data_IF_829436317639
#
_entry.id   IF_829436317639
#
_cell.length_a   1.000
_cell.length_b   1.000
_cell.length_c   1.000
_cell.angle_alpha   90.00
_cell.angle_beta   90.00
_cell.angle_gamma   90.00
#
_symmetry.space_group_name_H-M   'P 1'
#
loop_
_entity.id
_entity.type
_entity.pdbx_description
1 polymer ?
#
# COMPACT_ATOMS: atom_id res chain seq x y z
N UNK A 1 -2.75 13.78 1.05
CA UNK A 1 -2.92 12.22 0.84
C UNK A 1 -3.69 12.05 -0.32
N UNK A 2 -3.28 10.92 -1.21
CA UNK A 2 -4.16 10.72 -2.59
C UNK A 2 -5.08 9.51 -2.16
N UNK A 3 -6.27 9.22 -2.99
CA UNK A 3 -7.03 8.09 -2.30
C UNK A 3 -7.50 7.46 -3.93
N UNK A 4 -7.54 6.14 -4.16
CA UNK A 4 -7.82 5.33 -5.11
C UNK A 4 -8.98 5.36 -5.23
N UNK A 5 -9.65 4.40 -6.34
CA UNK A 5 -11.46 4.87 -6.97
C UNK A 5 -11.61 3.28 -7.07
N UNK A 6 -12.76 2.66 -7.09
CA UNK A 6 -13.13 1.20 -7.30
C UNK A 6 -14.66 1.56 -7.71
N UNK A 7 -14.32 0.97 -8.99
CA UNK A 7 -16.28 1.29 -9.56
C UNK A 7 -17.15 0.07 -9.66
N UNK A 8 -17.92 -0.54 -8.80
CA UNK A 8 -18.57 -1.60 -8.59
C UNK A 8 -19.99 -1.30 -9.00
N UNK A 9 -20.68 -1.97 -9.89
CA UNK A 9 -21.92 -2.69 -10.80
C UNK A 9 -22.76 -3.41 -9.08
N UNK A 10 -23.68 -2.42 -8.97
CA UNK A 10 -24.47 -2.66 -8.04
C UNK A 10 -26.09 -2.93 -8.12
N UNK A 11 -26.64 -2.88 -9.12
CA UNK A 11 -27.82 -3.56 -10.39
C UNK A 11 -27.40 -4.24 -11.57
N UNK A 12 -28.22 -5.49 -11.34
CA UNK A 12 -28.18 -6.16 -12.55
C UNK A 12 -29.45 -6.56 -13.23
N UNK A 13 -30.20 -6.08 -14.64
CA UNK A 13 -30.99 -5.93 -14.71
C UNK A 13 -31.27 -7.40 -15.56
N UNK A 14 -32.74 -7.98 -16.10
CA UNK A 14 -33.05 -9.81 -16.30
C UNK A 14 -31.98 -9.88 -17.32
N UNK A 15 -31.33 -9.38 -18.03
CA UNK A 15 -30.38 -10.08 -19.35
C UNK A 15 -28.27 -9.76 -18.07
N UNK A 16 -28.58 -9.42 -17.44
CA UNK A 16 -27.33 -9.46 -16.34
C UNK A 16 -26.20 -8.17 -16.76
N UNK A 17 -27.05 -7.26 -17.23
CA UNK A 17 -26.62 -6.10 -17.62
C UNK A 17 -26.27 -5.21 -16.75
N UNK A 18 -25.33 -4.55 -16.17
CA UNK A 18 -25.03 -3.38 -14.85
C UNK A 18 -25.65 -2.33 -15.51
N UNK A 19 -27.04 -2.33 -14.68
CA UNK A 19 -28.02 -1.09 -14.63
C UNK A 19 -27.24 0.24 -13.78
N UNK A 20 -26.65 -0.11 -12.41
CA UNK A 20 -26.56 1.06 -11.88
C UNK A 20 -24.42 0.54 -11.22
N UNK A 21 -23.48 1.92 -11.71
CA UNK A 21 -22.38 1.78 -10.66
C UNK A 21 -22.38 2.77 -9.52
N UNK A 22 -21.92 2.40 -8.69
CA UNK A 22 -21.24 2.87 -7.50
C UNK A 22 -19.90 3.15 -6.99
N UNK A 23 -19.06 4.30 -6.86
CA UNK A 23 -17.94 4.56 -6.94
C UNK A 23 -17.69 4.48 -5.19
N UNK A 24 -16.68 4.02 -5.06
CA UNK A 24 -15.90 3.34 -3.50
C UNK A 24 -14.33 4.45 -3.31
N UNK A 25 -14.45 4.77 -2.77
CA UNK A 25 -12.82 5.52 -1.77
C UNK A 25 -12.33 5.01 -1.09
N UNK A 26 -10.59 4.67 -0.89
CA UNK A 26 -9.92 4.24 -0.56
C UNK A 26 -10.04 5.18 1.14
N UNK A 27 -9.77 4.26 2.07
CA UNK A 27 -10.08 4.47 3.43
C UNK A 27 -8.91 5.56 4.13
N UNK A 28 -9.08 6.55 4.59
CA UNK A 28 -8.62 7.99 4.73
C UNK A 28 -6.89 7.74 5.34
N UNK A 29 -7.05 6.73 6.34
CA UNK A 29 -5.95 6.34 7.17
C UNK A 29 -5.37 4.72 6.88
N UNK A 30 -4.77 4.65 6.18
CA UNK A 30 -4.29 3.44 5.76
C UNK A 30 -3.20 2.84 6.94
N UNK A 31 -3.52 1.53 7.56
CA UNK A 31 -2.64 1.02 8.73
C UNK A 31 -1.47 0.61 8.27
N UNK A 32 -0.23 0.78 8.97
CA UNK A 32 1.02 0.18 8.41
C UNK A 32 1.02 -1.55 8.60
N UNK A 33 0.69 -2.29 9.24
CA UNK A 33 0.01 -3.26 8.68
C UNK A 33 -0.31 -3.49 7.42
N UNK A 34 -1.62 -3.21 6.99
CA UNK A 34 -2.12 -3.46 5.61
C UNK A 34 -1.66 -3.05 4.30
N UNK A 35 -0.47 -2.02 4.72
CA UNK A 35 0.64 -1.90 3.57
C UNK A 35 1.80 -3.17 3.70
N UNK A 36 2.44 -3.28 4.99
CA UNK A 36 3.46 -4.42 4.39
C UNK A 36 2.78 -6.00 4.01
N UNK A 37 1.42 -5.89 4.55
CA UNK A 37 0.81 -7.27 3.62
C UNK A 37 0.32 -7.09 2.33
N UNK A 38 0.14 -5.60 2.24
CA UNK A 38 0.10 -5.69 0.52
C UNK A 38 1.47 -5.88 -0.10
N UNK A 39 2.41 -5.62 0.32
CA UNK A 39 3.88 -5.16 -0.02
C UNK A 39 4.33 -6.99 0.11
N UNK A 40 4.07 -7.80 1.08
CA UNK A 40 4.05 -8.88 0.83
C UNK A 40 3.54 -10.04 0.31
N UNK A 41 2.41 -9.47 0.17
CA UNK A 41 1.83 -10.31 -1.39
C UNK A 41 2.33 -9.98 -2.29
N UNK A 42 2.42 -8.56 -3.15
CA UNK A 42 3.18 -8.13 -4.50
C UNK A 42 4.41 -9.32 -4.33
N UNK A 43 5.09 -9.36 -3.39
CA UNK A 43 6.49 -10.21 -3.27
C UNK A 43 6.42 -11.47 -3.51
N UNK A 44 5.16 -11.94 -2.81
CA UNK A 44 4.84 -13.10 -3.26
C UNK A 44 4.50 -13.82 -4.45
N UNK A 45 3.90 -13.04 -4.86
CA UNK A 45 2.96 -13.41 -6.99
C UNK A 45 4.78 -13.85 -7.27
N UNK A 46 4.19 -14.71 -8.05
CA UNK A 46 5.12 -15.31 -9.10
C UNK A 46 4.82 -15.63 -10.65
N UNK A 47 4.02 -14.51 -10.89
CA UNK A 47 3.14 -14.47 -11.99
C UNK A 47 1.84 -14.18 -12.22
N UNK A 48 0.82 -14.55 -12.78
CA UNK A 48 -0.89 -13.92 -12.85
C UNK A 48 -1.36 -14.83 -11.58
N UNK A 49 -1.92 -14.41 -10.63
CA UNK A 49 -2.14 -14.55 -9.49
C UNK A 49 -3.26 -16.16 -9.77
N UNK A 50 -3.14 -17.26 -8.76
CA UNK A 50 -3.86 -18.45 -9.34
C UNK A 50 -4.90 -18.21 -8.14
N UNK A 51 -5.99 -19.15 -7.89
CA UNK A 51 -7.33 -18.99 -7.67
C UNK A 51 -7.29 -18.37 -5.70
N UNK A 52 -6.59 -18.81 -5.38
CA UNK A 52 -5.83 -18.76 -3.36
C UNK A 52 -5.84 -17.76 -3.39
N UNK A 53 -4.23 -16.94 -4.31
CA UNK A 53 -3.60 -15.67 -4.25
C UNK A 53 -5.25 -14.67 -5.12
N UNK A 54 -5.86 -14.85 -5.65
CA UNK A 54 -7.45 -13.99 -5.87
C UNK A 54 -8.06 -13.97 -5.18
N UNK A 55 -8.55 -14.65 -4.23
CA UNK A 55 -8.87 -14.99 -2.97
C UNK A 55 -8.33 -13.71 -1.58
N UNK A 56 -7.14 -13.56 -1.65
CA UNK A 56 -6.38 -12.83 -0.98
C UNK A 56 -6.47 -11.69 -1.21
N UNK A 57 -6.15 -11.55 -2.33
CA UNK A 57 -6.07 -9.70 -3.36
C UNK A 57 -7.49 -9.55 -3.17
N UNK A 58 -8.62 -9.92 -3.53
CA UNK A 58 -10.00 -9.53 -2.93
C UNK A 58 -9.94 -9.32 -1.52
N UNK A 59 -9.57 -9.95 -0.37
CA UNK A 59 -9.66 -9.93 0.57
C UNK A 59 -8.74 -8.16 1.12
N UNK A 60 -7.84 -8.26 0.74
CA UNK A 60 -6.79 -7.07 0.72
C UNK A 60 -7.71 -5.92 -0.19
N UNK A 61 -8.08 -5.75 -0.86
CA UNK A 61 -9.02 -4.69 -1.45
C UNK A 61 -10.03 -4.82 -0.90
N UNK A 62 -11.12 -5.15 -0.56
CA UNK A 62 -12.01 -5.37 0.76
C UNK A 62 -11.69 -4.29 1.55
N UNK A 63 -10.60 -4.95 2.57
CA UNK A 63 -10.15 -4.21 3.76
C UNK A 63 -9.17 -2.47 3.74
N UNK A 64 -8.67 -2.38 2.02
CA UNK A 64 -8.12 -0.66 2.18
C UNK A 64 -9.53 -0.23 1.15
N UNK A 65 -10.88 -0.35 0.78
CA UNK A 65 -12.03 -0.23 1.17
C UNK A 65 -12.80 0.02 2.34
N UNK A 66 -12.16 -0.20 3.35
CA UNK A 66 -12.65 -0.26 4.98
C UNK A 66 -13.89 -1.16 4.92
N UNK A 67 -13.78 -2.37 4.10
CA UNK A 67 -14.96 -3.56 4.19
C UNK A 67 -16.57 -2.26 3.50
N UNK A 68 -16.10 -1.41 2.71
CA UNK A 68 -17.09 -0.54 2.34
C UNK A 68 -18.22 -1.68 1.53
N UNK A 69 -17.67 -2.25 0.94
CA UNK A 69 -18.36 -3.84 -0.04
C UNK A 69 -18.04 -4.64 1.07
N UNK A 70 -18.88 -6.13 0.58
CA UNK A 70 -18.58 -7.33 1.30
C UNK A 70 -17.32 -7.89 -0.38
N UNK A 71 -17.26 -9.17 -0.41
CA UNK A 71 -16.17 -9.95 -1.52
C UNK A 71 -17.18 -10.18 -2.64
N UNK A 72 -18.37 -10.70 -1.97
CA UNK A 72 -19.17 -10.68 -3.13
C UNK A 72 -19.34 -9.98 -4.41
N UNK A 73 -19.98 -8.86 -3.44
CA UNK A 73 -20.03 -7.56 -4.35
C UNK A 73 -18.99 -6.78 -4.91
N UNK A 74 -17.94 -7.39 -4.69
CA UNK A 74 -16.52 -7.09 -5.23
C UNK A 74 -16.01 -7.89 -6.65
N UNK A 75 -16.84 -8.93 -6.34
CA UNK A 75 -16.41 -10.26 -7.62
C UNK A 75 -18.20 -9.99 -8.39
N UNK A 76 -18.98 -9.95 -7.75
CA UNK A 76 -20.24 -9.53 -8.81
C UNK A 76 -20.06 -8.64 -9.75
N UNK A 77 -19.72 -7.12 -8.95
CA UNK A 77 -19.77 -6.12 -9.73
C UNK A 77 -18.35 -5.67 -9.89
N UNK A 78 -17.45 -6.29 -10.67
CA UNK A 78 -16.24 -5.83 -11.23
C UNK A 78 -16.28 -6.80 -12.19
N UNK A 79 -16.50 -5.85 -13.70
CA UNK A 79 -16.37 -6.89 -14.78
C UNK A 79 -15.54 -7.73 -15.30
N UNK A 80 -15.61 -9.41 -15.50
CA UNK A 80 -14.88 -10.79 -15.66
C UNK A 80 -13.07 -10.02 -16.37
N UNK A 81 -13.64 -9.33 -17.08
CA UNK A 81 -12.71 -9.07 -18.22
C UNK A 81 -11.20 -8.22 -17.47
N UNK A 82 -11.88 -7.01 -16.58
CA UNK A 82 -11.03 -6.10 -15.86
C UNK A 82 -10.49 -6.32 -14.65
N UNK A 83 -11.74 -7.24 -13.94
CA UNK A 83 -11.40 -7.14 -12.55
C UNK A 83 -10.53 -7.65 -11.59
N UNK A 84 -9.54 -8.55 -12.41
CA UNK A 84 -8.25 -9.13 -11.46
C UNK A 84 -7.08 -7.90 -11.77
N UNK A 85 -7.35 -7.53 -13.21
CA UNK A 85 -6.42 -6.14 -12.91
C UNK A 85 -6.44 -5.08 -12.74
N UNK A 86 -7.92 -4.46 -12.19
CA UNK A 86 -8.72 -3.47 -11.12
C UNK A 86 -7.99 -3.97 -10.00
N UNK A 87 -8.27 -4.91 -9.00
CA UNK A 87 -8.03 -5.38 -8.15
C UNK A 87 -6.09 -5.37 -7.84
N UNK A 88 -5.24 -5.53 -8.76
CA UNK A 88 -4.25 -5.90 -8.82
C UNK A 88 -3.68 -4.33 -8.58
N UNK A 89 -3.84 -3.15 -9.27
CA UNK A 89 -4.15 -1.83 -9.16
C UNK A 89 -4.26 -1.11 -8.07
N UNK A 90 -5.34 -1.41 -7.17
CA UNK A 90 -6.01 -1.20 -5.78
C UNK A 90 -4.57 -1.57 -4.82
N UNK A 91 -4.02 -3.23 -4.95
CA UNK A 91 -3.06 -3.60 -3.49
C UNK A 91 -1.81 -2.73 -4.69
N UNK A 92 -1.19 -2.77 -5.66
CA UNK A 92 -0.16 -2.13 -6.20
C UNK A 92 0.05 -0.31 -5.30
N UNK A 93 -1.31 0.51 -5.41
CA UNK A 93 -1.42 1.75 -4.61
C UNK A 93 -0.57 1.74 -3.38
N UNK A 94 -1.50 0.67 -2.78
CA UNK A 94 -1.29 1.04 -1.39
C UNK A 94 0.16 0.47 -1.29
N UNK A 95 1.14 -0.44 -1.72
CA UNK A 95 2.10 -0.84 -1.09
C UNK A 95 3.49 -0.64 -1.57
N UNK A 96 3.12 0.45 -3.34
CA UNK A 96 3.81 1.09 -2.92
C UNK A 96 4.37 2.47 -2.42
N UNK A 97 3.11 3.22 -1.94
CA UNK A 97 2.55 4.18 -0.74
C UNK A 97 2.30 4.93 -2.09
N UNK A 98 1.69 5.13 -3.18
CA UNK A 98 0.86 6.35 -3.92
C UNK A 98 0.30 6.97 -3.39
N UNK A 99 -0.32 6.55 -2.23
CA UNK A 99 -1.48 7.33 -1.48
C UNK A 99 -0.73 8.43 -0.54
N UNK A 100 0.34 8.63 -0.56
CA UNK A 100 1.37 9.30 0.06
C UNK A 100 1.60 10.78 -0.67
N UNK A 101 1.50 11.85 -0.58
CA UNK A 101 1.69 13.55 -1.09
C UNK A 101 3.47 12.96 -2.18
N UNK A 102 3.57 12.99 -3.19
CA UNK A 102 4.85 13.16 -3.14
C UNK A 102 5.54 14.67 -3.40
N UNK A 103 5.57 15.09 -2.22
CA UNK A 103 6.28 16.43 -1.89
C UNK A 103 7.70 15.40 -1.16
N UNK A 104 8.25 14.57 -2.12
CA UNK A 104 9.58 14.43 -1.92
C UNK A 104 10.72 14.97 -2.83
N UNK A 105 11.02 16.01 -2.31
CA UNK A 105 12.37 16.51 -3.64
C UNK A 105 13.02 15.75 -4.02
N UNK A 106 13.04 15.52 -5.59
CA UNK A 106 13.81 14.73 -6.38
C UNK A 106 15.39 14.91 -6.28
N UNK A 107 16.00 14.14 -4.97
CA UNK A 107 17.17 14.15 -4.61
C UNK A 107 17.98 13.30 -5.79
N UNK A 108 18.90 12.91 -6.78
CA UNK A 108 19.32 12.02 -7.96
C UNK A 108 20.31 11.12 -6.81
N UNK A 109 20.37 11.70 -5.24
CA UNK A 109 21.18 10.25 -4.49
C UNK A 109 19.99 9.55 -3.87
N UNK A 110 19.18 9.49 -4.25
CA UNK A 110 17.90 8.97 -3.31
C UNK A 110 17.80 7.61 -4.52
N UNK A 111 18.01 8.23 -5.43
CA UNK A 111 17.79 6.51 -6.75
C UNK A 111 18.97 5.42 -6.18
N UNK A 112 19.82 5.64 -5.49
CA UNK A 112 20.77 4.37 -5.06
C UNK A 112 19.96 3.29 -3.90
N UNK A 113 18.80 4.03 -3.38
CA UNK A 113 18.59 2.96 -2.88
C UNK A 113 17.26 1.98 -3.41
N UNK A 114 17.65 1.56 -5.04
CA UNK A 114 17.01 1.08 -5.68
C UNK A 114 16.59 -0.19 -4.73
N UNK A 115 15.26 -0.39 -4.71
CA UNK A 115 14.22 -1.59 -4.36
C UNK A 115 14.26 -2.08 -5.52
N UNK A 116 14.92 -3.27 -5.95
CA UNK A 116 15.39 -3.96 -6.71
C UNK A 116 13.83 -4.83 -7.22
N UNK A 117 13.15 -4.75 -6.56
CA UNK A 117 11.54 -5.74 -6.38
C UNK A 117 10.78 -5.84 -5.31
N UNK A 118 9.83 -6.03 -4.91
CA UNK A 118 8.55 -5.92 -3.91
C UNK A 118 9.10 -6.71 -2.57
N UNK A 119 10.32 -8.37 -3.17
CA UNK A 119 11.28 -8.35 -2.06
C UNK A 119 11.88 -7.51 -0.97
N UNK A 120 12.61 -6.34 -1.63
CA UNK A 120 13.61 -5.54 -1.51
C UNK A 120 12.53 -4.65 -0.36
N UNK A 121 11.41 -4.53 -0.90
CA UNK A 121 10.55 -3.26 -0.03
C UNK A 121 9.94 -4.35 1.22
N UNK A 122 9.81 -5.48 0.89
CA UNK A 122 9.31 -6.12 1.95
C UNK A 122 10.57 -6.30 2.74
N UNK A 123 11.24 -6.59 3.12
CA UNK A 123 12.59 -6.84 3.61
C UNK A 123 12.60 -5.03 4.42
N UNK A 124 12.76 -4.30 3.52
CA UNK A 124 12.84 -3.04 4.24
C UNK A 124 11.81 -2.35 5.66
N UNK A 125 10.45 -2.60 5.04
CA UNK A 125 9.47 -2.22 5.64
C UNK A 125 9.17 -3.60 7.12
N UNK A 126 9.71 -4.48 6.82
CA UNK A 126 9.97 -5.59 8.14
C UNK A 126 11.17 -4.96 9.26
N UNK A 127 12.54 -4.36 8.46
CA UNK A 127 13.34 -3.62 9.86
C UNK A 127 13.11 -2.61 9.80
N UNK A 128 12.06 -1.61 9.72
CA UNK A 128 11.34 -0.23 9.70
C UNK A 128 10.49 -0.93 11.12
N UNK A 129 9.73 -1.60 11.06
CA UNK A 129 8.44 -2.29 12.27
C UNK A 129 9.48 -2.48 13.41
N UNK A 130 11.02 -3.85 13.00
CA UNK A 130 11.80 -3.95 14.39
C UNK A 130 12.55 -3.03 14.48
N UNK A 131 12.94 -1.65 14.01
CA UNK A 131 13.46 -0.41 14.90
C UNK A 131 12.64 0.02 15.73
N UNK A 132 11.56 0.20 15.11
CA UNK A 132 10.16 0.94 15.96
C UNK A 132 9.64 0.11 16.83
N UNK A 133 9.52 -0.95 17.22
CA UNK A 133 9.67 -2.04 18.19
C UNK A 133 10.81 -1.48 19.16
N UNK A 134 11.82 -1.94 18.43
CA UNK A 134 13.19 -1.13 19.44
C UNK A 134 13.22 -0.02 20.47
N UNK A 135 13.14 0.85 19.02
CA UNK A 135 13.42 2.34 19.88
C UNK A 135 12.60 2.75 20.34
N UNK A 136 10.91 2.30 20.16
CA UNK A 136 9.81 2.79 20.88
C UNK A 136 9.18 2.53 22.62
N UNK A 137 10.04 1.38 23.07
CA UNK A 137 9.17 -0.12 24.06
C UNK A 137 8.07 -0.28 23.27
N UNK A 138 7.22 -0.29 22.41
CA UNK A 138 6.07 -0.81 21.51
C UNK A 138 6.22 -2.01 21.05
N UNK A 139 5.12 -2.72 21.01
CA UNK A 139 4.76 -4.34 20.86
C UNK A 139 4.50 -3.87 19.42
N UNK A 140 4.65 -5.21 18.64
CA UNK A 140 4.52 -4.88 17.05
C UNK A 140 3.64 -4.87 16.79
N UNK A 141 2.34 -4.69 17.14
CA UNK A 141 0.89 -4.77 17.36
C UNK A 141 0.55 -2.85 17.58
N UNK A 142 1.41 -2.38 18.33
CA UNK A 142 1.18 -1.10 18.33
C UNK A 142 1.92 -0.30 16.92
N UNK A 143 3.00 -0.72 16.62
CA UNK A 143 3.76 -0.01 15.48
C UNK A 143 2.90 -0.81 13.88
N UNK A 144 2.46 -1.99 14.74
CA UNK A 144 1.17 -2.21 12.71
C UNK A 144 0.21 -1.58 12.69
N UNK A 145 -0.19 -0.94 13.65
CA UNK A 145 -1.48 -0.43 13.70
C UNK A 145 -1.15 1.21 13.80
N UNK A 146 -0.04 1.86 13.66
CA UNK A 146 0.42 3.33 13.24
C UNK A 146 -0.17 3.58 11.69
N UNK A 147 -0.92 4.70 11.29
CA UNK A 147 -1.32 5.41 10.44
C UNK A 147 0.08 5.48 9.15
N UNK A 148 0.17 4.36 8.35
CA UNK A 148 1.42 4.56 7.54
C UNK A 148 2.08 6.17 7.22
N UNK A 149 1.48 7.36 7.19
CA UNK A 149 1.59 8.56 6.70
C UNK A 149 2.57 8.94 7.46
N UNK A 150 2.05 8.62 9.14
CA UNK A 150 3.08 8.82 10.26
C UNK A 150 4.30 8.00 10.27
N UNK A 151 4.75 7.19 9.62
CA UNK A 151 5.58 5.91 9.64
C UNK A 151 6.37 7.16 8.41
N UNK A 152 5.79 7.10 7.45
CA UNK A 152 6.57 7.46 6.06
C UNK A 152 7.37 9.15 6.94
N UNK A 153 6.25 10.01 7.40
CA UNK A 153 7.60 10.53 7.91
C UNK A 153 8.32 11.23 8.84
N UNK A 154 8.06 10.45 9.75
CA UNK A 154 9.86 9.96 10.40
C UNK A 154 10.94 9.61 9.80
N UNK A 155 10.06 8.57 8.78
CA UNK A 155 11.46 8.19 8.05
C UNK A 155 12.01 9.20 7.06
N UNK A 156 11.49 10.04 6.94
CA UNK A 156 11.87 11.32 5.80
C UNK A 156 12.49 12.51 6.66
N UNK A 157 11.65 12.27 7.77
CA UNK A 157 12.34 13.52 8.70
C UNK A 157 13.59 12.73 9.10
N UNK A 158 14.07 11.75 9.60
CA UNK A 158 14.92 11.51 9.78
C UNK A 158 16.02 11.17 9.00
N UNK A 159 16.01 11.00 7.41
CA UNK A 159 16.58 11.21 6.35
C UNK A 159 17.00 12.45 6.24
N UNK A 160 16.71 13.66 6.77
CA UNK A 160 16.68 14.74 6.02
C UNK A 160 17.27 15.08 6.92
N UNK A 161 17.43 14.38 8.51
CA UNK A 161 18.27 15.24 9.29
C UNK A 161 19.57 14.50 9.46
N UNK A 162 19.74 13.25 8.80
CA UNK A 162 20.97 12.56 8.66
C UNK A 162 22.28 13.09 7.75
N UNK A 163 21.61 13.60 6.58
CA UNK A 163 21.72 14.63 5.57
C UNK A 163 22.12 16.24 5.91
N UNK A 164 21.87 16.80 6.71
CA UNK A 164 22.15 17.83 7.44
C UNK A 164 23.82 17.72 8.22
N UNK A 165 23.74 16.43 8.71
CA UNK A 165 25.15 16.39 9.80
C UNK A 165 26.09 15.87 8.97
N UNK A 166 25.85 15.33 8.09
CA UNK A 166 27.14 14.58 6.58
C UNK A 166 27.18 15.85 6.06
N UNK A 167 26.78 17.00 5.67
CA UNK A 167 27.19 18.37 4.81
C UNK A 167 28.29 18.64 5.53
N UNK A 168 28.21 18.94 7.47
CA UNK A 168 28.80 19.62 8.38
C UNK A 168 30.56 19.10 8.17
N UNK A 169 30.32 17.34 8.07
CA UNK A 169 31.51 16.85 7.96
C UNK A 169 31.96 16.83 6.95
N UNK A 170 31.98 17.31 5.54
CA UNK A 170 32.46 17.73 4.35
C UNK A 170 33.28 19.01 4.45
N UNK A 171 32.81 19.47 5.27
CA UNK A 171 34.16 21.26 5.88
C UNK A 171 35.13 20.70 7.08
N UNK A 172 34.82 19.78 7.20
CA UNK A 172 36.34 19.64 8.86
C UNK A 172 37.23 18.24 8.33
N UNK A 173 37.80 18.59 7.39
CA UNK A 173 39.47 18.15 7.54
C UNK A 173 40.43 19.14 6.68
#
# INVERSE_FOLDING_TARGET
>A
MKHSKIELATNFDSEGMPGRHETFVTRPSIPFSLVYECVSFLASLKGNPDNDELHVMIDLVVRIFDNQFSKRQLIDGLTSYEGTHELYKQVVFIGSGQNLDDEVETDEKVQSISVNGWEDHKENLKKTIKKMVKDGEQTYNDVLNIPFYLVFDDLNTKAKAERKSSMLSAFGQ
#
